data_IF_382077723103
#
_entry.id   IF_382077723103
#
_cell.length_a   1.000
_cell.length_b   1.000
_cell.length_c   1.000
_cell.angle_alpha   90.00
_cell.angle_beta   90.00
_cell.angle_gamma   90.00
#
_symmetry.space_group_name_H-M   'P 1'
#
loop_
_entity.id
_entity.type
_entity.pdbx_description
1 polymer ?
#
# COMPACT_ATOMS: atom_id res chain seq x y z
N UNK A 1 -7.05 12.14 -3.28
CA UNK A 1 -7.22 13.90 -2.60
C UNK A 1 -6.12 14.54 -3.59
N UNK A 2 -6.99 15.57 -5.10
CA UNK A 2 -6.33 16.19 -5.69
C UNK A 2 -4.76 16.81 -5.13
N UNK A 3 -4.18 16.91 -5.46
CA UNK A 3 -2.75 18.06 -5.68
C UNK A 3 -3.16 19.83 -5.32
N UNK A 4 -3.85 20.01 -6.39
CA UNK A 4 -4.23 21.38 -6.03
C UNK A 4 -5.13 20.90 -4.18
N UNK A 5 -5.65 20.41 -3.76
CA UNK A 5 -6.31 20.41 -2.27
C UNK A 5 -5.61 20.31 -1.34
N UNK A 6 -4.23 19.75 -1.68
CA UNK A 6 -2.94 19.27 -1.06
C UNK A 6 -2.22 20.84 -0.81
N UNK A 7 -1.86 21.55 -2.37
CA UNK A 7 -1.39 22.65 -2.44
C UNK A 7 -1.94 23.86 -1.07
N UNK A 8 -3.22 23.70 -1.83
CA UNK A 8 -4.51 24.63 -0.76
C UNK A 8 -4.20 24.12 0.92
N UNK A 9 -4.29 23.28 1.58
CA UNK A 9 -3.90 22.89 2.84
C UNK A 9 -2.33 23.71 3.52
N UNK A 10 -1.43 23.31 2.26
CA UNK A 10 -0.34 23.74 2.56
C UNK A 10 -0.14 24.84 2.96
N UNK A 11 -0.37 26.09 1.99
CA UNK A 11 -0.47 27.15 1.65
C UNK A 11 -1.49 27.95 2.94
N UNK A 12 -2.05 27.50 3.21
CA UNK A 12 -3.36 28.20 4.73
C UNK A 12 -2.76 27.75 6.04
N UNK A 13 -2.56 26.90 5.91
CA UNK A 13 -1.78 26.08 7.05
C UNK A 13 -0.58 26.55 7.67
N UNK A 14 0.79 26.87 6.51
CA UNK A 14 1.78 27.73 6.52
C UNK A 14 1.26 29.35 6.87
N UNK A 15 0.52 29.88 6.35
CA UNK A 15 0.28 31.16 6.30
C UNK A 15 -0.14 31.38 8.25
N UNK A 16 -1.00 30.51 8.46
CA UNK A 16 -1.55 30.44 9.63
C UNK A 16 -0.73 30.28 10.86
N UNK A 17 0.74 29.46 10.42
CA UNK A 17 1.51 29.00 11.74
C UNK A 17 2.42 30.42 11.44
N UNK A 18 2.67 30.84 10.41
CA UNK A 18 3.87 31.85 10.71
C UNK A 18 2.98 33.31 11.13
N UNK A 19 1.70 33.52 11.25
CA UNK A 19 0.72 34.36 11.57
C UNK A 19 0.76 34.33 13.37
N UNK A 20 0.85 32.76 13.40
CA UNK A 20 0.48 32.32 15.14
C UNK A 20 1.49 32.60 16.09
N UNK A 21 3.01 31.98 14.98
CA UNK A 21 4.43 32.53 15.76
C UNK A 21 4.82 33.73 15.70
N UNK A 22 4.00 34.89 15.04
CA UNK A 22 4.90 35.95 15.17
C UNK A 22 4.16 36.51 16.55
N UNK A 23 2.56 36.48 16.87
CA UNK A 23 1.74 36.69 17.80
C UNK A 23 2.42 36.08 19.43
N UNK A 24 2.93 35.06 19.32
CA UNK A 24 3.54 34.41 20.09
C UNK A 24 4.82 34.66 20.66
N UNK A 25 5.04 35.58 19.94
CA UNK A 25 6.80 36.08 20.04
C UNK A 25 7.93 35.01 19.91
N UNK A 26 7.56 34.28 18.62
CA UNK A 26 8.10 32.73 18.13
C UNK A 26 8.22 31.89 19.11
N UNK A 27 7.19 31.72 20.27
CA UNK A 27 7.32 30.69 20.96
C UNK A 27 6.21 29.15 20.91
N UNK A 28 6.49 28.21 19.87
CA UNK A 28 5.35 27.30 19.18
C UNK A 28 4.41 27.33 20.54
N UNK A 29 2.83 27.10 20.62
CA UNK A 29 2.26 26.24 21.12
C UNK A 29 1.80 24.64 20.55
N UNK A 30 0.87 24.55 21.13
CA UNK A 30 0.32 22.89 21.19
C UNK A 30 -0.17 22.76 19.54
N UNK A 31 -0.79 24.14 18.98
CA UNK A 31 -1.44 24.10 17.70
C UNK A 31 -0.58 24.56 16.72
N UNK A 32 0.65 25.48 16.92
CA UNK A 32 1.74 25.78 16.18
C UNK A 32 2.30 24.12 15.58
N UNK A 33 2.48 23.38 16.58
CA UNK A 33 3.34 22.13 16.49
C UNK A 33 2.66 21.10 15.78
N UNK A 34 0.76 20.75 16.00
CA UNK A 34 0.28 20.71 15.11
C UNK A 34 0.02 21.08 13.65
N UNK A 35 0.09 22.33 13.21
CA UNK A 35 0.39 22.82 12.09
C UNK A 35 1.40 22.15 10.92
N UNK A 36 2.84 22.22 12.08
CA UNK A 36 3.84 21.98 11.98
C UNK A 36 4.03 20.58 11.32
N UNK A 37 3.48 19.91 12.15
CA UNK A 37 3.25 17.75 11.91
C UNK A 37 2.41 17.99 10.74
N UNK A 38 1.25 18.65 10.49
CA UNK A 38 0.97 18.56 9.21
C UNK A 38 1.38 18.82 8.24
N UNK A 39 2.17 19.90 8.12
CA UNK A 39 3.16 20.10 7.03
C UNK A 39 3.98 19.34 6.56
N UNK A 40 4.84 18.56 7.90
CA UNK A 40 5.54 17.47 7.77
C UNK A 40 5.07 16.60 7.00
N UNK A 41 4.13 15.82 7.21
CA UNK A 41 2.98 15.11 6.33
C UNK A 41 3.23 14.96 4.82
N UNK A 42 2.60 16.24 4.62
CA UNK A 42 2.20 17.14 3.76
C UNK A 42 3.63 16.67 2.91
N UNK A 43 5.06 16.96 3.03
CA UNK A 43 5.75 16.56 2.33
C UNK A 43 6.15 15.16 1.39
N UNK A 44 6.90 15.28 0.22
CA UNK A 44 6.88 14.26 -0.63
C UNK A 44 7.64 12.99 0.08
N UNK A 45 6.84 11.89 0.32
CA UNK A 45 7.30 11.11 0.99
C UNK A 45 7.70 9.53 -0.03
N UNK A 46 8.70 8.85 -0.15
CA UNK A 46 9.39 7.91 -0.89
C UNK A 46 8.29 6.65 -0.96
N UNK A 47 8.45 6.92 -1.98
CA UNK A 47 7.46 5.40 -3.15
C UNK A 47 7.91 4.13 -3.28
N UNK A 48 7.09 3.55 -2.80
CA UNK A 48 7.41 2.08 -3.36
C UNK A 48 6.56 2.05 -4.77
N UNK A 49 7.40 1.52 -5.92
CA UNK A 49 6.24 1.24 -6.87
C UNK A 49 7.00 -0.39 -7.13
N UNK A 50 6.22 -1.76 -6.99
CA UNK A 50 5.80 -2.51 -7.31
C UNK A 50 5.32 -3.31 -8.63
N UNK A 51 6.49 -3.75 -8.71
CA UNK A 51 6.18 -4.44 -10.04
C UNK A 51 5.59 -5.65 -10.49
N UNK A 52 4.71 -5.93 -11.23
CA UNK A 52 4.10 -7.30 -11.13
C UNK A 52 4.12 -7.71 -12.58
N UNK A 53 4.35 -9.05 -12.34
CA UNK A 53 3.79 -9.88 -13.88
C UNK A 53 2.49 -10.82 -13.49
N UNK A 54 1.49 -11.03 -14.53
CA UNK A 54 0.27 -11.74 -14.69
C UNK A 54 1.09 -12.97 -14.92
N UNK A 55 0.46 -14.38 -13.75
CA UNK A 55 0.89 -15.56 -13.83
C UNK A 55 0.20 -16.62 -14.28
N UNK A 56 0.21 -18.24 -15.17
CA UNK A 56 -0.25 -18.98 -15.00
C UNK A 56 0.33 -20.17 -14.31
N UNK A 57 -0.74 -21.19 -13.93
CA UNK A 57 -0.14 -22.24 -13.53
C UNK A 57 0.86 -22.05 -12.32
N UNK A 58 0.83 -20.98 -11.04
CA UNK A 58 1.44 -20.98 -10.38
C UNK A 58 1.04 -21.54 -8.88
N UNK A 59 1.84 -22.20 -7.94
CA UNK A 59 1.75 -22.66 -6.88
C UNK A 59 2.16 -21.96 -5.27
N UNK A 60 0.97 -21.13 -4.51
CA UNK A 60 0.97 -20.71 -3.53
C UNK A 60 1.02 -21.71 -2.43
N UNK A 61 2.35 -21.73 -1.84
CA UNK A 61 2.63 -22.40 -0.21
C UNK A 61 1.61 -21.69 0.98
N UNK A 62 0.45 -22.64 1.48
CA UNK A 62 -0.62 -22.35 1.88
C UNK A 62 -0.71 -23.04 2.99
N UNK A 63 -0.28 -23.04 4.14
CA UNK A 63 -0.42 -24.66 5.23
C UNK A 63 -2.08 -24.30 5.40
N UNK A 64 -2.68 -25.75 5.70
CA UNK A 64 -3.84 -25.61 6.09
C UNK A 64 -4.04 -25.04 7.74
N UNK A 65 -4.87 -24.26 8.40
CA UNK A 65 -4.99 -23.99 9.83
C UNK A 65 -5.09 -25.02 10.59
N UNK A 66 -4.02 -25.30 11.33
CA UNK A 66 -4.39 -26.54 12.79
C UNK A 66 -5.46 -26.27 13.17
N UNK A 67 -6.76 -26.71 12.97
CA UNK A 67 -7.73 -26.99 14.20
C UNK A 67 -7.65 -27.17 15.36
N UNK A 68 -7.46 -27.41 16.65
CA UNK A 68 -7.07 -27.72 17.38
C UNK A 68 -8.31 -28.65 17.48
N UNK A 69 -7.91 -30.20 18.29
CA UNK A 69 -9.46 -30.64 18.12
C UNK A 69 -10.59 -29.81 19.79
N UNK A 70 -11.65 -30.13 19.19
CA UNK A 70 -12.68 -29.56 20.19
C UNK A 70 -12.91 -29.53 20.99
N UNK A 71 -12.31 -31.04 21.68
CA UNK A 71 -12.15 -31.58 22.95
C UNK A 71 -11.16 -31.69 23.29
N UNK A 72 -10.36 -31.39 24.92
CA UNK A 72 -9.69 -31.63 25.41
C UNK A 72 -9.67 -33.03 25.52
N UNK A 73 -9.63 -34.22 25.24
CA UNK A 73 -9.55 -35.63 26.02
C UNK A 73 -8.83 -36.40 24.81
N UNK A 74 -8.99 -35.87 23.22
CA UNK A 74 -8.77 -36.62 22.60
C UNK A 74 -6.97 -36.54 21.98
N UNK A 75 -5.84 -36.25 22.94
CA UNK A 75 -4.40 -35.70 22.58
C UNK A 75 -3.92 -36.96 22.57
N UNK A 76 -4.70 -38.45 22.95
CA UNK A 76 -4.03 -39.79 23.14
C UNK A 76 -3.80 -40.13 21.54
N UNK A 77 -2.62 -40.05 21.14
CA UNK A 77 -2.66 -41.14 19.91
C UNK A 77 -3.55 -40.62 18.59
N UNK A 78 -3.24 -39.11 18.25
CA UNK A 78 -3.77 -38.98 17.16
C UNK A 78 -2.29 -38.89 16.16
N UNK A 79 -1.90 -40.16 15.24
CA UNK A 79 -1.02 -39.80 14.25
C UNK A 79 -1.28 -38.55 13.30
N UNK A 80 -0.16 -37.11 14.01
CA UNK A 80 -0.71 -35.93 13.33
C UNK A 80 0.12 -36.49 11.98
N UNK A 81 -0.79 -36.85 10.86
CA UNK A 81 -0.49 -37.68 9.62
C UNK A 81 0.32 -36.09 8.65
N UNK A 82 1.54 -36.49 8.97
CA UNK A 82 2.16 -35.60 8.02
C UNK A 82 1.51 -35.06 6.52
N UNK A 83 1.11 -34.13 7.09
CA UNK A 83 0.64 -33.10 5.46
C UNK A 83 1.67 -33.56 4.36
N UNK A 84 1.37 -34.52 3.30
CA UNK A 84 2.36 -34.58 2.32
C UNK A 84 2.32 -33.20 1.62
N UNK A 85 4.25 -32.84 0.98
CA UNK A 85 4.60 -31.41 0.66
C UNK A 85 3.54 -31.37 -0.34
N UNK A 86 3.01 -32.06 -0.69
CA UNK A 86 1.85 -31.49 -2.15
C UNK A 86 0.24 -30.88 -1.55
N UNK A 87 0.22 -31.71 -0.06
CA UNK A 87 -1.36 -30.75 0.34
C UNK A 87 -1.07 -29.63 0.77
N UNK A 88 -0.13 -28.39 1.00
CA UNK A 88 0.21 -27.37 1.10
C UNK A 88 0.63 -26.37 0.51
N UNK A 89 0.21 -26.97 -0.87
CA UNK A 89 0.52 -25.92 -2.19
C UNK A 89 -0.83 -26.13 -3.31
N UNK A 90 -1.13 -25.36 -3.07
CA UNK A 90 -2.60 -24.56 -3.85
C UNK A 90 -2.42 -23.39 -5.04
N UNK A 91 -3.07 -24.40 -5.81
CA UNK A 91 -3.13 -23.61 -7.27
C UNK A 91 -3.73 -22.28 -7.08
N UNK A 92 -3.13 -21.02 -7.76
CA UNK A 92 -3.74 -20.16 -7.76
C UNK A 92 -3.50 -19.00 -9.37
N UNK A 93 -4.24 -17.85 -9.06
CA UNK A 93 -3.70 -16.95 -10.26
C UNK A 93 -3.60 -15.81 -9.73
N UNK A 94 -3.26 -14.98 -10.64
CA UNK A 94 -2.92 -13.42 -9.94
C UNK A 94 -1.33 -13.09 -10.47
N UNK A 95 -0.74 -11.86 -9.73
CA UNK A 95 0.32 -11.38 -10.02
C UNK A 95 1.54 -11.35 -9.15
N UNK A 96 2.25 -11.94 -9.74
CA UNK A 96 3.49 -12.71 -8.64
C UNK A 96 4.30 -10.93 -8.97
N UNK A 97 4.76 -10.83 -7.41
CA UNK A 97 5.99 -9.66 -7.84
C UNK A 97 7.37 -9.77 -7.92
N UNK A 98 7.19 -9.17 -9.01
CA UNK A 98 8.59 -9.17 -9.78
C UNK A 98 10.01 -8.47 -9.11
N UNK A 99 9.52 -7.09 -8.76
CA UNK A 99 10.47 -6.32 -7.91
C UNK A 99 9.93 -4.92 -7.08
N UNK A 100 10.72 -4.39 -6.79
CA UNK A 100 9.92 -3.45 -5.37
C UNK A 100 10.99 -2.34 -5.73
N UNK A 101 11.01 -1.24 -6.91
CA UNK A 101 12.06 0.23 -6.48
C UNK A 101 11.17 1.28 -5.82
N UNK A 102 11.91 1.52 -4.93
CA UNK A 102 11.90 2.88 -4.28
C UNK A 102 12.44 4.01 -4.73
N UNK A 103 11.41 4.98 -5.62
CA UNK A 103 11.55 6.08 -6.20
C UNK A 103 10.22 7.17 -5.69
N UNK A 104 10.77 8.98 -6.54
CA UNK A 104 10.38 10.07 -6.02
C UNK A 104 9.39 10.08 -7.16
N UNK A 105 8.83 9.55 -8.05
CA UNK A 105 8.55 9.50 -8.86
C UNK A 105 8.40 8.09 -9.96
N UNK A 106 7.41 7.77 -10.76
CA UNK A 106 7.09 6.79 -11.78
C UNK A 106 7.98 6.41 -13.04
N UNK A 107 8.33 7.69 -13.56
CA UNK A 107 9.60 7.41 -14.67
C UNK A 107 10.55 7.24 -14.01
N UNK A 108 11.31 7.42 -12.75
CA UNK A 108 12.19 7.18 -11.94
C UNK A 108 12.26 5.64 -11.93
N UNK A 109 11.36 5.12 -11.51
CA UNK A 109 11.24 3.72 -11.29
C UNK A 109 10.78 2.88 -12.57
N UNK A 110 10.69 3.39 -13.32
CA UNK A 110 10.27 2.80 -14.55
C UNK A 110 11.81 2.87 -15.11
N UNK A 111 12.33 3.80 -15.40
CA UNK A 111 13.60 4.11 -15.60
C UNK A 111 14.84 3.14 -15.17
N UNK A 112 14.80 2.78 -13.22
CA UNK A 112 15.39 2.38 -12.78
C UNK A 112 14.98 0.44 -13.01
N UNK A 113 13.99 0.38 -13.50
CA UNK A 113 13.64 -1.17 -13.44
C UNK A 113 14.08 -1.91 -15.32
N UNK A 114 13.76 -0.87 -15.93
CA UNK A 114 14.52 -1.16 -17.29
C UNK A 114 16.27 -0.90 -17.50
N UNK A 115 16.56 -0.44 -16.68
CA UNK A 115 17.90 -0.95 -16.37
C UNK A 115 18.68 -1.85 -16.04
N UNK A 116 17.69 -2.29 -14.81
CA UNK A 116 17.63 -4.19 -14.38
C UNK A 116 17.31 -5.01 -15.34
N UNK A 117 16.31 -5.03 -15.81
CA UNK A 117 15.69 -5.91 -16.76
C UNK A 117 16.00 -5.55 -17.73
N UNK A 118 16.99 -5.26 -18.77
CA UNK A 118 16.47 -4.62 -20.08
C UNK A 118 15.91 -5.73 -21.32
N UNK A 119 15.59 -7.04 -20.67
CA UNK A 119 15.58 -7.85 -21.91
C UNK A 119 13.80 -7.89 -22.19
N UNK A 120 13.37 -7.47 -21.08
CA UNK A 120 11.89 -7.73 -20.78
C UNK A 120 10.78 -6.62 -21.48
N UNK A 121 9.61 -6.17 -22.19
CA UNK A 121 9.23 -5.17 -22.09
C UNK A 121 8.64 -4.55 -21.09
N UNK A 122 8.52 -3.31 -20.93
CA UNK A 122 8.05 -2.87 -19.53
C UNK A 122 6.57 -2.74 -19.48
N UNK A 123 5.52 -3.01 -20.69
CA UNK A 123 4.18 -2.84 -20.66
C UNK A 123 3.27 -4.05 -20.75
N UNK A 124 5.01 -5.18 -20.48
CA UNK A 124 3.97 -6.43 -19.70
C UNK A 124 3.72 -6.27 -18.36
N UNK A 125 4.40 -5.04 -17.56
CA UNK A 125 4.30 -5.35 -16.41
C UNK A 125 3.14 -4.42 -15.87
N UNK A 126 2.59 -5.14 -14.85
CA UNK A 126 1.86 -4.30 -13.96
C UNK A 126 2.63 -3.05 -13.16
N UNK A 127 2.03 -2.34 -12.49
CA UNK A 127 2.75 -1.28 -11.68
C UNK A 127 1.74 -0.28 -10.63
N UNK A 128 2.59 -0.95 -9.58
CA UNK A 128 1.16 -0.62 -8.41
C UNK A 128 2.25 0.41 -7.56
N UNK A 129 1.28 2.31 -7.02
CA UNK A 129 2.56 2.60 -6.14
C UNK A 129 1.88 2.75 -5.08
N UNK A 130 2.61 2.13 -4.08
CA UNK A 130 2.37 2.26 -2.43
C UNK A 130 3.03 3.75 -1.76
N UNK A 131 2.88 4.32 -0.44
CA UNK A 131 3.73 5.28 0.25
C UNK A 131 4.32 3.94 1.52
N UNK A 132 5.88 4.31 1.25
CA UNK A 132 6.09 3.58 2.64
C UNK A 132 5.89 4.45 3.94
N UNK A 133 5.23 3.98 4.94
CA UNK A 133 5.11 4.25 6.19
C UNK A 133 6.41 4.78 7.30
N UNK A 134 5.88 5.97 7.82
CA UNK A 134 6.78 6.71 8.03
C UNK A 134 6.93 6.01 10.03
N UNK A 135 7.93 5.88 10.44
CA UNK A 135 8.29 5.39 11.48
C UNK A 135 7.16 5.20 12.61
N UNK A 136 7.54 4.34 13.96
CA UNK A 136 6.44 4.29 14.67
C UNK A 136 6.05 6.00 15.47
N UNK A 137 7.04 6.61 15.86
CA UNK A 137 7.72 7.78 16.15
C UNK A 137 6.81 8.79 15.42
N UNK A 138 6.97 9.22 14.29
CA UNK A 138 6.45 10.20 13.46
C UNK A 138 4.91 9.55 13.62
N UNK A 139 3.97 8.36 13.89
CA UNK A 139 2.64 8.20 13.72
C UNK A 139 2.02 8.94 14.87
N UNK A 140 3.07 8.23 16.26
CA UNK A 140 2.50 8.88 17.79
C UNK A 140 1.98 10.23 17.46
N UNK A 141 3.07 11.04 16.89
CA UNK A 141 2.95 12.79 16.48
C UNK A 141 1.71 13.18 15.75
N UNK A 142 1.26 12.57 14.86
CA UNK A 142 0.60 12.27 13.77
C UNK A 142 -0.74 12.30 14.19
N UNK A 143 -0.54 11.81 15.32
CA UNK A 143 -2.31 11.13 16.19
C UNK A 143 -2.36 12.56 17.20
N UNK A 144 -1.18 13.08 17.82
CA UNK A 144 -1.49 14.07 18.71
C UNK A 144 -1.68 15.13 17.66
N UNK A 145 -1.43 15.64 16.82
CA UNK A 145 -1.67 16.70 15.53
C UNK A 145 -2.97 16.44 15.00
N UNK A 146 -3.13 15.74 14.39
CA UNK A 146 -5.09 15.14 14.12
C UNK A 146 -5.82 15.67 15.27
N UNK A 147 -5.25 15.16 16.54
CA UNK A 147 -6.55 15.50 17.78
C UNK A 147 -6.50 17.20 17.76
N UNK A 148 -5.58 18.04 17.90
CA UNK A 148 -5.30 19.41 18.16
C UNK A 148 -5.90 19.96 16.84
N UNK A 149 -5.85 19.89 15.94
CA UNK A 149 -6.16 20.04 14.24
C UNK A 149 -8.18 20.23 14.25
N UNK A 150 -8.11 18.84 15.14
CA UNK A 150 -9.86 18.94 15.04
C UNK A 150 -10.49 19.66 16.22
N UNK A 151 -9.29 20.04 17.62
CA UNK A 151 -10.27 20.99 18.54
C UNK A 151 -10.20 22.10 17.92
N UNK A 152 -9.25 22.43 17.01
CA UNK A 152 -9.21 23.71 16.21
C UNK A 152 -10.35 24.29 14.95
N UNK A 153 -10.72 22.74 14.11
CA UNK A 153 -11.89 23.01 13.40
C UNK A 153 -13.32 23.18 14.22
N UNK A 154 -13.44 22.26 15.54
CA UNK A 154 -14.93 22.61 16.28
C UNK A 154 -14.62 23.49 16.87
N UNK A 155 -13.88 24.65 17.54
CA UNK A 155 -13.66 26.15 17.73
C UNK A 155 -13.80 26.92 16.71
N UNK A 156 -13.40 26.75 15.84
CA UNK A 156 -14.05 27.71 14.34
C UNK A 156 -15.28 27.86 13.85
N UNK A 157 -15.63 26.44 13.97
CA UNK A 157 -16.96 26.28 13.55
C UNK A 157 -18.21 26.88 14.72
N UNK A 158 -17.75 26.94 15.88
CA UNK A 158 -18.31 27.43 16.66
C UNK A 158 -18.48 28.95 16.69
N UNK A 159 -17.37 29.62 16.12
CA UNK A 159 -17.27 31.27 16.21
C UNK A 159 -17.41 31.54 14.85
N UNK A 160 -17.89 30.84 13.91
CA UNK A 160 -18.28 31.19 12.48
C UNK A 160 -19.69 31.27 12.38
N UNK A 161 -20.07 30.40 13.66
CA UNK A 161 -21.43 29.74 13.87
C UNK A 161 -22.12 28.78 12.10
N UNK A 162 -21.35 27.81 12.24
CA UNK A 162 -21.62 26.81 11.68
C UNK A 162 -20.65 26.47 10.37
N UNK A 163 -20.50 27.93 9.81
CA UNK A 163 -20.09 28.04 8.35
C UNK A 163 -18.35 27.92 8.38
N UNK A 164 -18.03 26.76 7.79
CA UNK A 164 -16.40 26.28 7.11
C UNK A 164 -15.95 27.57 6.68
N UNK A 165 -14.68 28.01 6.98
CA UNK A 165 -13.57 29.01 6.27
C UNK A 165 -12.70 28.54 5.78
N UNK A 166 -11.76 29.07 5.25
CA UNK A 166 -10.89 28.18 4.45
C UNK A 166 -9.93 27.37 5.16
N UNK A 167 -9.43 28.02 6.55
CA UNK A 167 -8.76 27.35 7.40
C UNK A 167 -9.27 26.16 7.93
N UNK A 168 -10.55 26.17 8.37
CA UNK A 168 -11.50 24.94 8.42
C UNK A 168 -10.89 23.86 7.35
N UNK A 169 -11.39 24.17 6.33
CA UNK A 169 -10.70 23.57 4.96
C UNK A 169 -9.25 22.79 4.73
N UNK A 170 -8.24 23.32 5.45
CA UNK A 170 -7.15 23.25 5.23
C UNK A 170 -7.18 22.45 6.25
N UNK A 171 -7.70 22.66 7.77
CA UNK A 171 -6.97 21.28 8.46
C UNK A 171 -8.14 20.24 8.50
N UNK A 172 -8.88 19.68 7.60
CA UNK A 172 -9.98 19.20 7.34
C UNK A 172 -8.57 17.78 6.13
N UNK A 173 -8.26 18.80 5.35
CA UNK A 173 -7.72 17.84 4.97
C UNK A 173 -5.99 17.87 5.50
N UNK A 174 -5.63 18.92 6.33
CA UNK A 174 -4.47 18.15 7.33
C UNK A 174 -5.22 16.80 8.02
N UNK A 175 -6.14 16.60 8.53
CA UNK A 175 -6.25 15.70 9.37
C UNK A 175 -6.36 14.20 8.84
N UNK A 176 -6.92 14.47 7.75
CA UNK A 176 -6.60 12.96 6.55
C UNK A 176 -5.53 12.77 6.28
N UNK A 177 -4.64 13.70 5.87
CA UNK A 177 -3.12 13.54 5.74
C UNK A 177 -2.66 12.72 6.69
N UNK A 178 -2.55 13.27 7.79
CA UNK A 178 -1.89 12.96 9.47
C UNK A 178 -2.62 11.54 9.68
N UNK A 179 -3.94 11.17 9.03
CA UNK A 179 -4.27 9.37 9.43
C UNK A 179 -4.94 8.96 8.02
N UNK A 180 -3.94 8.95 7.60
CA UNK A 180 -3.95 7.64 6.33
C UNK A 180 -4.37 6.55 5.99
N UNK A 181 -5.10 5.73 5.59
CA UNK A 181 -5.43 4.97 5.29
C UNK A 181 -4.63 3.61 4.84
N UNK A 182 -4.13 3.00 5.63
CA UNK A 182 -3.09 2.03 5.65
C UNK A 182 -3.62 0.95 5.01
N UNK A 183 -2.61 0.53 4.06
CA UNK A 183 -2.99 -0.92 2.82
C UNK A 183 -2.08 -1.64 3.83
N UNK A 184 -2.39 -3.28 3.76
CA UNK A 184 -2.08 -4.83 4.25
C UNK A 184 -1.46 -5.34 3.09
N UNK A 185 -0.63 -5.32 2.23
CA UNK A 185 -0.65 -6.27 1.32
C UNK A 185 -0.27 -7.72 1.54
N UNK A 186 -1.17 -8.36 1.45
CA UNK A 186 -0.86 -9.92 1.60
C UNK A 186 -0.27 -10.54 0.53
N UNK A 187 1.17 -11.24 0.96
CA UNK A 187 1.94 -12.00 -0.15
C UNK A 187 1.27 -13.42 0.33
N UNK A 188 1.68 -14.86 -0.84
CA UNK A 188 2.14 -15.94 -0.84
C UNK A 188 3.55 -16.40 -1.45
N UNK A 189 4.49 -17.10 -1.05
CA UNK A 189 5.22 -17.71 -1.51
C UNK A 189 4.93 -18.70 -2.83
N UNK A 190 6.01 -18.21 -3.81
CA UNK A 190 5.47 -19.23 -5.22
C UNK A 190 6.19 -20.26 -5.56
N UNK A 191 5.78 -21.34 -6.25
CA UNK A 191 6.61 -22.25 -7.05
C UNK A 191 5.83 -22.70 -8.25
N UNK A 192 6.49 -23.00 -9.44
CA UNK A 192 6.01 -23.65 -10.50
C UNK A 192 5.17 -22.63 -11.12
N UNK A 193 5.62 -21.21 -11.43
CA UNK A 193 4.67 -20.02 -11.67
C UNK A 193 5.63 -19.70 -13.33
N UNK A 194 4.44 -19.23 -13.80
CA UNK A 194 5.05 -19.07 -15.27
C UNK A 194 4.71 -17.73 -15.24
N UNK A 195 5.25 -16.88 -15.48
CA UNK A 195 5.22 -15.21 -16.40
C UNK A 195 4.80 -14.70 -17.64
N UNK A 196 3.84 -13.96 -17.34
CA UNK A 196 4.28 -13.14 -19.35
C UNK A 196 5.30 -12.07 -19.59
N UNK A 197 6.37 -12.57 -19.62
CA UNK A 197 7.17 -11.39 -20.00
C UNK A 197 7.85 -11.54 -21.57
N UNK A 198 7.16 -11.14 -22.35
CA UNK A 198 7.63 -11.08 -23.79
C UNK A 198 8.68 -9.92 -24.10
N UNK A 199 9.82 -10.47 -25.01
CA UNK A 199 10.97 -9.37 -25.54
C UNK A 199 10.56 -8.51 -25.58
N UNK A 200 11.82 -7.38 -25.49
CA UNK A 200 11.17 -5.62 -26.32
C UNK A 200 11.43 -5.75 -27.37
N UNK A 201 10.40 -5.00 -28.19
CA UNK A 201 9.51 -4.95 -29.35
C UNK A 201 10.17 -3.65 -29.85
N UNK A 202 10.81 -3.28 -30.83
CA UNK A 202 11.05 -1.90 -31.88
C UNK A 202 9.79 -1.48 -32.35
N UNK A 203 8.78 -2.61 -32.37
CA UNK A 203 7.64 -2.06 -33.48
C UNK A 203 6.86 -1.45 -32.46
N UNK A 204 6.31 -0.47 -33.10
CA UNK A 204 5.16 0.94 -31.99
C UNK A 204 3.62 -0.07 -31.81
N UNK A 205 3.19 0.17 -30.78
CA UNK A 205 2.15 -0.55 -30.04
C UNK A 205 1.24 0.28 -30.15
N UNK A 206 0.03 0.04 -31.31
CA UNK A 206 -1.17 0.85 -31.26
C UNK A 206 -2.29 0.68 -30.39
N UNK A 207 -2.37 -0.31 -29.85
CA UNK A 207 -3.07 -0.45 -28.51
C UNK A 207 -2.24 -1.93 -27.50
N UNK A 208 -2.29 -1.21 -26.73
CA UNK A 208 -1.48 -1.97 -25.22
C UNK A 208 -2.34 -2.85 -24.70
N UNK A 209 -3.84 -2.70 -24.70
CA UNK A 209 -4.39 -4.06 -24.24
C UNK A 209 -5.06 -5.20 -24.88
N UNK A 210 -4.79 -4.78 -26.36
CA UNK A 210 -5.16 -5.67 -27.70
C UNK A 210 -3.25 -6.38 -27.38
N UNK A 211 -2.40 -5.93 -27.63
CA UNK A 211 -0.91 -6.24 -27.41
C UNK A 211 -0.37 -7.14 -26.21
N UNK A 212 -1.60 -6.76 -25.07
CA UNK A 212 -0.91 -7.67 -23.89
C UNK A 212 -1.69 -9.05 -24.09
N UNK A 213 -3.32 -9.12 -24.39
CA UNK A 213 -3.49 -10.48 -25.31
C UNK A 213 -2.98 -11.25 -26.13
N UNK A 214 -2.52 -10.44 -27.55
CA UNK A 214 -1.83 -11.36 -28.54
C UNK A 214 -0.34 -12.06 -27.75
N UNK A 215 -0.17 -10.93 -26.75
CA UNK A 215 1.63 -11.93 -26.26
C UNK A 215 1.19 -12.50 -24.96
N UNK A 216 -0.51 -12.83 -24.53
CA UNK A 216 -0.59 -13.93 -23.46
C UNK A 216 -0.94 -15.16 -24.09
N UNK A 217 -1.42 -14.74 -25.40
CA UNK A 217 -1.56 -15.99 -26.53
C UNK A 217 -0.61 -17.19 -26.95
N UNK A 218 0.53 -16.28 -26.79
CA UNK A 218 1.96 -16.84 -27.04
C UNK A 218 2.78 -17.40 -26.11
N UNK A 219 2.54 -18.64 -26.37
CA UNK A 219 3.57 -20.14 -25.37
C UNK A 219 5.05 -19.43 -24.85
N UNK A 220 5.40 -18.65 -26.00
CA UNK A 220 7.01 -18.30 -25.79
C UNK A 220 7.10 -17.22 -25.26
N UNK A 221 6.34 -16.63 -24.89
CA UNK A 221 6.29 -15.38 -23.54
C UNK A 221 6.15 -15.81 -22.13
N UNK A 222 5.70 -17.14 -22.21
CA UNK A 222 5.65 -17.47 -20.69
C UNK A 222 6.87 -17.84 -20.38
N UNK A 223 6.95 -17.56 -19.38
CA UNK A 223 8.35 -18.38 -18.78
C UNK A 223 8.46 -18.48 -16.88
N UNK A 224 9.49 -18.78 -16.96
CA UNK A 224 9.45 -19.72 -15.09
C UNK A 224 9.73 -18.44 -14.17
N UNK A 225 9.09 -18.22 -13.44
CA UNK A 225 9.29 -16.88 -12.21
C UNK A 225 8.92 -17.39 -11.48
N UNK A 226 9.66 -16.87 -10.35
CA UNK A 226 9.90 -17.15 -8.72
C UNK A 226 9.74 -15.51 -7.97
N UNK A 227 9.26 -15.88 -6.62
CA UNK A 227 8.65 -14.75 -6.08
C UNK A 227 7.44 -14.75 -5.02
N UNK A 228 7.11 -13.77 -4.71
CA UNK A 228 5.69 -13.53 -3.89
C UNK A 228 4.43 -13.66 -4.66
N UNK A 229 3.12 -14.16 -4.76
CA UNK A 229 2.01 -13.94 -5.33
C UNK A 229 1.09 -12.71 -4.24
N UNK A 230 0.41 -11.71 -4.92
CA UNK A 230 -0.08 -10.82 -4.20
C UNK A 230 -1.25 -11.62 -4.17
N UNK A 231 -1.67 -12.19 -3.05
CA UNK A 231 -2.73 -13.02 -2.36
C UNK A 231 -4.03 -11.77 -1.79
N UNK A 232 -3.94 -11.07 -1.36
CA UNK A 232 -4.96 -10.01 -1.06
C UNK A 232 -4.47 -8.75 -0.87
N UNK A 233 -5.27 -7.44 -0.78
CA UNK A 233 -4.64 -5.94 -0.25
C UNK A 233 -5.86 -5.75 1.07
N UNK A 234 -5.45 -5.78 2.45
CA UNK A 234 -6.68 -5.46 3.31
C UNK A 234 -6.63 -4.36 3.95
N UNK A 235 -7.26 -3.36 3.74
CA UNK A 235 -7.27 -1.96 4.54
C UNK A 235 -8.15 -2.41 6.23
N UNK A 236 -6.71 -1.49 6.47
CA UNK A 236 -7.49 -1.80 8.43
C UNK A 236 -6.49 -0.39 8.83
N UNK A 237 -6.80 -0.32 9.92
CA UNK A 237 -6.20 0.44 11.15
C UNK A 237 -5.03 0.11 11.86
N UNK A 238 -4.47 -0.92 11.88
CA UNK A 238 -3.62 -1.52 12.52
C UNK A 238 -3.28 -2.93 11.61
N UNK A 239 -2.52 -3.71 11.77
CA UNK A 239 -1.70 -4.77 11.45
C UNK A 239 -2.67 -6.23 12.23
N UNK A 240 -2.65 -5.97 13.31
CA UNK A 240 -3.46 -6.96 14.14
C UNK A 240 -5.23 -7.03 13.36
N UNK A 241 -5.51 -5.70 13.13
CA UNK A 241 -6.84 -5.59 12.35
C UNK A 241 -6.59 -6.53 10.96
N UNK A 242 -5.53 -6.10 10.23
CA UNK A 242 -5.72 -6.71 8.88
C UNK A 242 -5.59 -8.31 9.28
N UNK A 243 -4.98 -8.70 9.94
CA UNK A 243 -4.56 -10.29 9.93
C UNK A 243 -6.25 -10.97 10.91
N UNK A 244 -6.75 -9.97 11.52
CA UNK A 244 -8.37 -10.91 12.17
C UNK A 244 -8.97 -10.73 10.64
N UNK A 245 -9.23 -10.11 9.86
CA UNK A 245 -9.67 -9.72 8.96
C UNK A 245 -9.33 -11.14 7.58
N UNK A 246 -7.92 -10.88 7.22
CA UNK A 246 -7.63 -11.98 6.73
C UNK A 246 -7.66 -13.81 7.23
N UNK A 247 -7.79 -13.73 8.91
CA UNK A 247 -8.28 -15.09 9.24
C UNK A 247 -9.83 -15.49 9.23
N UNK A 248 -10.72 -14.25 9.19
CA UNK A 248 -12.08 -14.45 8.64
C UNK A 248 -12.04 -14.88 7.33
N UNK A 249 -11.76 -14.16 6.54
CA UNK A 249 -11.71 -14.18 4.77
C UNK A 249 -11.06 -16.02 4.14
N UNK A 250 -10.30 -16.44 5.38
CA UNK A 250 -9.46 -17.68 4.74
C UNK A 250 -9.23 -18.09 5.81
N UNK A 251 -10.20 -18.43 6.41
CA UNK A 251 -9.94 -19.50 8.25
C UNK A 251 -9.51 -20.90 7.65
N UNK A 252 -9.35 -21.52 6.23
CA UNK A 252 -8.74 -22.79 5.86
C UNK A 252 -7.62 -22.70 5.96
N UNK A 253 -6.52 -21.37 6.45
CA UNK A 253 -5.20 -21.42 6.02
C UNK A 253 -4.64 -20.99 7.45
N UNK A 254 -3.14 -21.19 7.70
CA UNK A 254 -2.32 -20.70 8.24
C UNK A 254 -1.59 -19.30 8.72
N UNK A 255 -2.63 -18.58 9.20
CA UNK A 255 -2.00 -16.97 9.01
C UNK A 255 -0.74 -16.78 8.82
N UNK A 256 0.51 -17.73 9.22
CA UNK A 256 1.77 -17.87 9.51
C UNK A 256 2.34 -18.20 8.49
N UNK A 257 1.52 -18.53 7.04
CA UNK A 257 2.22 -18.86 5.88
C UNK A 257 1.89 -17.05 5.06
N UNK A 258 1.13 -16.65 5.45
CA UNK A 258 1.22 -15.01 4.48
C UNK A 258 2.67 -14.44 5.13
N UNK A 259 2.93 -13.26 3.58
CA UNK A 259 3.77 -12.40 4.20
C UNK A 259 2.59 -11.17 4.36
N UNK A 260 2.75 -10.32 5.28
CA UNK A 260 2.27 -9.12 5.53
C UNK A 260 2.93 -7.59 5.70
N UNK A 261 3.04 -7.06 4.55
CA UNK A 261 3.70 -5.60 4.57
C UNK A 261 2.45 -4.48 4.60
N UNK A 262 3.27 -3.73 5.26
CA UNK A 262 2.31 -2.28 5.83
C UNK A 262 2.51 -1.02 4.75
N UNK A 263 1.98 -0.95 4.15
CA UNK A 263 1.81 0.59 2.99
C UNK A 263 0.87 1.38 3.40
N UNK A 264 1.11 2.85 3.16
CA UNK A 264 0.06 3.52 2.69
C UNK A 264 -0.47 4.03 1.51
N UNK A 265 -1.83 4.22 1.16
CA UNK A 265 -1.98 4.44 0.31
C UNK A 265 -1.73 5.74 -0.28
N UNK A 266 -1.37 6.02 -1.27
CA UNK A 266 -1.25 7.39 -2.15
C UNK A 266 -2.95 7.82 -1.95
N UNK A 267 -2.66 8.82 -1.10
CA UNK A 267 -4.20 9.64 -1.47
C UNK A 267 -4.57 9.83 -3.15
N UNK A 268 -5.23 9.32 -3.53
CA UNK A 268 -5.20 8.96 -5.11
C UNK A 268 -5.17 10.07 -5.88
N UNK A 269 -3.98 10.72 -6.36
CA UNK A 269 -3.81 11.30 -6.98
C UNK A 269 -3.63 10.39 -8.94
N UNK A 270 -5.20 10.60 -9.05
CA UNK A 270 -6.09 10.05 -10.09
C UNK A 270 -5.44 10.98 -11.07
N UNK A 271 -3.86 11.03 -11.41
CA UNK A 271 -3.54 12.26 -12.41
C UNK A 271 -2.72 11.35 -13.07
N UNK A 272 -3.54 10.68 -14.26
CA UNK A 272 -2.86 10.02 -15.49
C UNK A 272 -1.95 11.34 -15.74
N UNK A 273 -0.69 10.52 -15.68
CA UNK A 273 0.67 11.48 -16.33
C UNK A 273 1.22 10.67 -17.46
#
# INVERSE_FOLDING_TARGET
MSKMAKEFAEKYLKEELDSRLKHLGGQPDALCQAYQAALEAMAPKKKCYVFTVETRDAQAYLEPACIPPSDEDEWEDSDVEELDEEDIWSDVSGSIIYDRIYADSKKEAVQAFIKKCPQHDIDSFGIEVYIVPDDDTTSSKNKDAAKFLKEEMKHRLNILEGCPDLLYQACDIAVKILKPKKCYLITADTRDAQGCLPPVSDEPKDDISEWKEEAMDDEDNWIDVKGEIIYDRIYAKSKKKAMNKLFKMYPEYDISCFGIEEYVMPYCDTEED
#
